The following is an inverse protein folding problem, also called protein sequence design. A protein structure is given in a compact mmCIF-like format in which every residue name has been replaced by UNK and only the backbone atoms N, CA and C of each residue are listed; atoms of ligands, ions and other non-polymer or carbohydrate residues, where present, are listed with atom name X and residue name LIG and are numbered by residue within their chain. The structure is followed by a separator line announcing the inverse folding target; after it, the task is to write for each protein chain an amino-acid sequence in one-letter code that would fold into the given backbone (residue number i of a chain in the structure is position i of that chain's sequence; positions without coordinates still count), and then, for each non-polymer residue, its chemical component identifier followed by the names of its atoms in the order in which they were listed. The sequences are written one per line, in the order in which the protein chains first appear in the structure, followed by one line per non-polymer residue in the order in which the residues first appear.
data_IF_849741002965
#
_entry.id   IF_849741002965
#
_cell.length_a   1.000
_cell.length_b   1.000
_cell.length_c   1.000
_cell.angle_alpha   90.00
_cell.angle_beta   90.00
_cell.angle_gamma   90.00
#
_symmetry.space_group_name_H-M   'P 1'
#
loop_
_entity.id
_entity.type
_entity.pdbx_description
1 polymer ?
#
# COMPACT_ATOMS: atom_id res chain seq x y z
N UNK A 1 -10.18 7.71 -2.22
CA UNK A 1 -9.48 7.73 -3.56
C UNK A 1 -7.68 8.71 -2.97
N UNK A 2 -7.26 8.13 -2.83
CA UNK A 2 -5.35 8.99 -3.22
C UNK A 2 -4.38 8.44 -4.31
N UNK A 3 -3.92 10.16 -5.14
CA UNK A 3 -3.30 9.96 -6.19
C UNK A 3 -2.02 9.61 -5.45
N UNK A 4 -1.60 9.71 -4.31
CA UNK A 4 0.07 9.14 -3.58
C UNK A 4 -0.14 8.93 -2.20
N UNK A 5 0.09 7.31 -2.31
CA UNK A 5 0.21 6.92 -0.87
C UNK A 5 2.00 6.14 -0.69
N UNK A 6 2.72 6.85 0.29
CA UNK A 6 3.90 6.40 0.55
C UNK A 6 4.51 5.19 1.08
N UNK A 7 4.95 4.28 0.46
CA UNK A 7 5.11 2.95 1.34
C UNK A 7 6.76 2.82 1.01
N UNK A 8 7.43 2.21 2.26
CA UNK A 8 8.58 2.26 2.61
C UNK A 8 8.96 3.07 2.95
N UNK A 9 8.94 4.43 3.82
CA UNK A 9 9.12 5.31 4.47
C UNK A 9 8.98 7.05 3.10
N UNK A 10 8.08 6.64 1.65
CA UNK A 10 8.18 7.27 1.06
C UNK A 10 9.10 6.93 -0.65
N UNK A 11 9.38 5.66 -0.57
CA UNK A 11 10.67 5.04 -1.60
C UNK A 11 9.65 4.93 -2.46
N UNK A 12 8.48 4.14 -2.38
CA UNK A 12 7.71 3.89 -3.31
C UNK A 12 6.39 4.66 -3.13
N UNK A 13 5.79 5.50 -4.44
CA UNK A 13 4.77 5.54 -4.57
C UNK A 13 3.59 5.08 -4.91
N UNK A 14 2.35 4.67 -4.56
CA UNK A 14 1.29 4.09 -5.18
C UNK A 14 0.67 5.09 -5.87
N UNK A 15 0.46 4.74 -6.90
CA UNK A 15 -0.24 6.24 -7.86
C UNK A 15 -1.37 5.61 -7.67
N UNK A 16 -2.38 5.27 -7.48
CA UNK A 16 -4.01 5.21 -7.11
C UNK A 16 -4.14 3.76 -5.67
N UNK A 17 -4.42 4.83 -4.60
CA UNK A 17 -4.85 3.70 -3.65
C UNK A 17 -6.80 3.90 -3.35
N UNK A 18 -7.41 2.96 -3.45
CA UNK A 18 -8.44 2.69 -3.06
C UNK A 18 -8.45 2.29 -1.19
N UNK A 19 -9.14 3.07 -0.50
CA UNK A 19 -9.14 3.09 0.94
C UNK A 19 -10.59 2.63 1.50
N UNK A 20 -9.92 1.89 2.02
CA UNK A 20 -11.49 1.04 2.88
C UNK A 20 -11.45 0.43 4.43
N UNK A 21 -12.32 0.43 5.48
CA UNK A 21 -11.68 0.47 6.83
C UNK A 21 -11.76 -1.45 6.79
N UNK A 22 -12.19 -2.00 5.60
CA UNK A 22 -11.52 -3.23 5.39
C UNK A 22 -10.58 -3.84 4.56
N UNK A 23 -10.10 -2.48 3.67
CA UNK A 23 -9.17 -3.09 1.95
C UNK A 23 -8.81 -1.81 1.87
N UNK A 24 -7.40 -2.10 1.66
CA UNK A 24 -6.04 -1.48 0.78
C UNK A 24 -6.30 -1.79 -0.15
N UNK A 25 -6.28 -1.16 -1.22
CA UNK A 25 -6.05 -1.71 -2.99
C UNK A 25 -5.28 -0.37 -3.48
N UNK A 26 -4.17 -1.02 -3.90
CA UNK A 26 -3.18 -0.02 -4.46
C UNK A 26 -3.24 -0.53 -6.20
N UNK A 27 -3.13 0.60 -7.03
CA UNK A 27 -3.14 0.22 -8.36
C UNK A 27 -1.46 1.08 -8.99
N UNK A 28 -0.77 0.36 -9.78
CA UNK A 28 0.18 0.84 -10.72
C UNK A 28 -0.32 0.74 -12.05
N UNK A 29 0.07 2.39 -12.20
CA UNK A 29 -0.22 2.06 -13.56
C UNK A 29 1.11 2.57 -15.00
N UNK A 30 1.22 1.83 -16.03
CA UNK A 30 2.55 1.69 -17.16
C UNK A 30 1.36 2.00 -18.20
N UNK A 31 1.92 3.24 -18.91
CA UNK A 31 1.44 3.69 -19.93
C UNK A 31 2.56 3.01 -21.18
N UNK A 32 2.11 2.62 -22.22
CA UNK A 32 3.04 1.92 -23.48
C UNK A 32 4.73 3.02 -23.35
N UNK A 33 4.73 4.33 -23.11
CA UNK A 33 5.98 4.86 -23.26
C UNK A 33 6.66 5.11 -22.02
N UNK A 34 6.62 4.04 -20.88
CA UNK A 34 7.24 4.00 -19.68
C UNK A 34 8.35 2.89 -19.87
N UNK A 35 8.38 2.73 -18.91
CA UNK A 35 9.29 1.42 -18.52
C UNK A 35 9.19 0.50 -17.01
N UNK A 36 9.64 -0.56 -17.26
CA UNK A 36 8.97 -2.02 -16.55
C UNK A 36 10.00 -1.97 -15.22
N UNK A 37 11.23 -0.89 -15.51
CA UNK A 37 12.59 -1.35 -14.83
C UNK A 37 11.72 -0.94 -13.31
N UNK A 38 11.11 -0.18 -12.90
CA UNK A 38 11.19 -0.29 -11.16
C UNK A 38 10.22 -1.65 -11.19
N UNK A 39 9.21 -1.71 -11.49
CA UNK A 39 8.16 -2.66 -11.36
C UNK A 39 8.49 -3.78 -10.69
N UNK A 40 9.42 -4.58 -10.38
CA UNK A 40 9.41 -5.17 -9.17
C UNK A 40 9.91 -5.26 -8.03
N UNK A 41 10.37 -4.12 -7.79
CA UNK A 41 10.38 -3.01 -6.50
C UNK A 41 9.35 -2.60 -6.14
N UNK A 42 8.55 -1.98 -6.83
CA UNK A 42 7.29 -1.55 -6.52
C UNK A 42 6.35 -2.54 -6.25
N UNK A 43 6.34 -3.77 -7.12
CA UNK A 43 5.46 -4.88 -6.84
C UNK A 43 6.05 -5.53 -4.98
N UNK A 44 6.90 -5.73 -5.16
CA UNK A 44 7.81 -6.05 -3.87
C UNK A 44 7.38 -5.09 -2.42
N UNK A 45 7.21 -3.77 -2.49
CA UNK A 45 6.54 -2.80 -1.77
C UNK A 45 5.44 -2.35 -1.71
N UNK A 46 4.27 -2.70 -2.56
CA UNK A 46 3.26 -2.86 -2.65
C UNK A 46 2.62 -4.29 -1.88
N UNK A 47 3.19 -5.55 -2.39
CA UNK A 47 3.14 -6.99 -2.30
C UNK A 47 3.02 -7.06 -0.06
N UNK A 48 4.09 -6.09 -0.06
CA UNK A 48 4.76 -5.92 1.88
C UNK A 48 3.02 -5.22 2.36
N UNK A 49 2.52 -4.20 1.99
CA UNK A 49 1.56 -3.28 2.55
C UNK A 49 0.20 -3.37 2.30
N UNK A 50 -0.21 -3.62 0.70
CA UNK A 50 -1.83 -3.75 0.58
C UNK A 50 -2.41 -5.04 0.65
N UNK A 51 -3.69 -4.95 1.15
CA UNK A 51 -4.93 -5.94 1.03
C UNK A 51 -4.77 -6.85 -1.01
N UNK A 52 -4.90 -5.82 -1.57
CA UNK A 52 -5.22 -6.07 -2.80
C UNK A 52 -4.08 -5.16 -3.81
N UNK A 53 -3.37 -5.93 -5.40
CA UNK A 53 -2.59 -4.79 -6.36
C UNK A 53 -3.44 -5.00 -7.40
N UNK A 54 -3.20 -4.33 -8.31
CA UNK A 54 -3.41 -4.14 -9.80
C UNK A 54 -2.32 -3.01 -10.23
N UNK A 55 -2.08 -4.01 -11.39
CA UNK A 55 -1.08 -3.19 -12.61
C UNK A 55 -2.20 -3.05 -13.83
N UNK A 56 -2.26 -1.73 -14.08
CA UNK A 56 -3.05 -0.79 -15.26
C UNK A 56 -1.81 -0.79 -16.18
N UNK A 57 -1.78 -1.55 -17.32
CA UNK A 57 -0.84 -0.97 -18.34
C UNK A 57 -1.05 -1.72 -19.92
N UNK A 58 -0.49 -0.46 -20.28
CA UNK A 58 -0.64 -0.39 -21.68
C UNK A 58 -0.19 -1.68 -22.53
N UNK A 59 -1.07 -1.96 -23.78
CA UNK A 59 -0.64 -3.32 -24.48
C UNK A 59 0.89 -3.53 -24.62
N UNK A 60 1.58 -2.57 -25.06
CA UNK A 60 3.08 -3.05 -24.86
C UNK A 60 4.13 -3.68 -23.93
N UNK A 61 2.88 -3.77 -22.60
CA UNK A 61 3.88 -3.83 -21.16
C UNK A 61 2.64 -4.85 -20.50
N UNK A 62 1.64 -5.12 -20.89
CA UNK A 62 1.16 -5.83 -20.35
C UNK A 62 1.62 -7.50 -20.38
N UNK A 63 2.01 -8.18 -20.80
CA UNK A 63 2.49 -9.61 -20.99
C UNK A 63 4.19 -9.44 -19.97
N UNK A 64 4.87 -8.41 -20.59
CA UNK A 64 5.95 -8.28 -19.80
C UNK A 64 5.74 -8.01 -18.22
N UNK A 65 4.75 -7.42 -17.68
CA UNK A 65 4.66 -6.57 -16.16
C UNK A 65 3.79 -7.87 -16.00
N UNK A 66 3.01 -8.61 -16.58
CA UNK A 66 2.15 -9.90 -16.25
C UNK A 66 3.48 -11.10 -14.75
N UNK A 67 4.47 -10.78 -16.14
CA UNK A 67 5.86 -11.67 -15.73
C UNK A 67 6.99 -11.49 -14.63
N UNK A 68 6.50 -9.64 -13.81
CA UNK A 68 7.05 -9.27 -13.19
C UNK A 68 5.95 -8.78 -11.49
N UNK A 69 4.90 -9.05 -11.55
CA UNK A 69 4.11 -8.98 -10.76
C UNK A 69 3.69 -10.38 -10.23
N UNK A 70 3.26 -11.01 -8.90
CA UNK A 70 2.38 -11.92 -8.43
C UNK A 70 1.48 -12.28 -8.89
N UNK A 71 1.44 -13.74 -9.31
CA UNK A 71 -0.40 -14.20 -9.58
C UNK A 71 -1.34 -13.53 -9.07
N UNK A 72 -1.93 -13.09 -7.98
CA UNK A 72 -3.04 -12.77 -6.93
C UNK A 72 -2.93 -10.83 -7.60
N UNK A 73 -1.70 -10.17 -8.39
CA UNK A 73 -2.36 -8.62 -8.73
C UNK A 73 -2.84 -8.62 -9.55
N UNK A 74 -4.48 -8.55 -9.86
CA UNK A 74 -4.75 -7.97 -10.85
C UNK A 74 -4.27 -7.08 -11.81
N UNK A 75 -4.49 -7.38 -13.20
CA UNK A 75 -4.02 -7.15 -14.31
C UNK A 75 -5.16 -6.43 -15.21
N UNK A 76 -5.08 -5.15 -15.53
CA UNK A 76 -5.96 -4.13 -16.26
C UNK A 76 -5.12 -3.74 -17.72
N UNK A 77 -5.57 -4.06 -18.73
CA UNK A 77 -5.43 -3.59 -19.95
C UNK A 77 -5.67 -2.29 -20.24
N UNK A 78 -4.79 -1.37 -20.85
CA UNK A 78 -5.29 0.02 -20.82
C UNK A 78 -4.97 0.28 -22.35
N UNK A 79 -6.22 0.68 -23.18
CA UNK A 79 -5.68 0.89 -24.50
C UNK A 79 -6.38 2.61 -25.08
N UNK A 80 -5.51 3.00 -26.03
CA UNK A 80 -5.73 4.23 -26.33
C UNK A 80 -6.39 4.36 -27.54
N UNK A 81 -7.72 5.24 -27.49
CA UNK A 81 -8.47 5.08 -28.95
C UNK A 81 -9.15 6.69 -29.11
N UNK A 82 -9.40 7.08 -30.27
CA UNK A 82 -10.04 8.22 -30.47
C UNK A 82 -10.93 8.98 -29.70
N UNK A 83 -11.31 8.02 -28.45
CA UNK A 83 -12.79 8.71 -27.62
C UNK A 83 -12.19 8.72 -26.25
N UNK A 84 -10.51 8.64 -26.27
CA UNK A 84 -9.96 8.18 -24.87
C UNK A 84 -9.51 7.13 -24.38
N UNK A 85 -9.47 6.37 -23.12
CA UNK A 85 -8.80 5.23 -23.01
C UNK A 85 -10.05 4.05 -22.32
N UNK A 86 -9.55 3.34 -22.98
CA UNK A 86 -10.36 2.06 -22.89
C UNK A 86 -9.82 1.23 -21.81
N UNK A 87 -10.36 0.36 -20.11
CA UNK A 87 -10.23 -0.12 -19.26
C UNK A 87 -10.84 -1.65 -19.81
N UNK A 88 -9.05 -2.78 -19.47
CA UNK A 88 -10.50 -4.03 -20.12
C UNK A 88 -9.30 -5.26 -19.14
N UNK A 89 -10.14 -5.78 -18.17
CA UNK A 89 -9.81 -6.47 -16.86
C UNK A 89 -8.86 -7.80 -17.45
N UNK A 90 -7.87 -7.99 -17.84
CA UNK A 90 -7.05 -9.49 -18.02
C UNK A 90 -7.34 -10.49 -16.94
N UNK A 91 -7.23 -9.63 -15.67
CA UNK A 91 -6.86 -10.42 -14.58
C UNK A 91 -7.29 -10.04 -13.66
N UNK A 92 -8.69 -10.71 -12.41
CA UNK A 92 -9.38 -9.74 -11.68
C UNK A 92 -8.18 -10.21 -10.12
N UNK A 93 -8.01 -9.12 -9.69
CA UNK A 93 -7.04 -9.15 -7.60
C UNK A 93 -7.17 -9.94 -6.91
N UNK A 94 -7.24 -10.32 -6.25
CA UNK A 94 -6.92 -11.71 -5.36
C UNK A 94 -6.72 -11.02 -3.94
N UNK A 95 -7.08 -11.51 -2.96
CA UNK A 95 -6.52 -11.15 -1.87
C UNK A 95 -4.82 -11.82 -1.25
N UNK A 96 -3.97 -10.41 -1.24
CA UNK A 96 -2.77 -10.23 -1.00
C UNK A 96 -2.37 -11.73 0.35
N UNK A 97 -1.36 -13.24 -0.19
CA UNK A 97 -1.52 -14.02 0.58
C UNK A 97 -0.95 -14.00 1.69
N UNK A 98 -0.11 -13.10 1.61
CA UNK A 98 1.16 -12.84 2.97
C UNK A 98 1.53 -11.17 2.96
N UNK A 99 0.71 -10.37 3.29
CA UNK A 99 0.95 -8.88 3.90
C UNK A 99 1.85 -9.01 5.17
N UNK A 100 2.83 -8.26 5.04
CA UNK A 100 3.36 -7.52 6.56
C UNK A 100 3.20 -6.66 7.60
N UNK A 101 2.27 -7.32 8.28
CA UNK A 101 1.94 -6.51 9.55
C UNK A 101 3.29 -5.26 9.93
N UNK A 102 4.62 -5.66 10.20
CA UNK A 102 5.02 -4.34 10.13
C UNK A 102 5.78 -3.55 9.44
N UNK A 103 5.49 -4.11 7.80
CA UNK A 103 5.76 -3.07 6.81
C UNK A 103 3.97 -2.17 6.87
N UNK A 104 2.90 -2.84 6.89
CA UNK A 104 1.41 -2.12 7.07
C UNK A 104 1.10 -1.27 7.79
N UNK A 105 2.48 -1.37 9.38
CA UNK A 105 2.63 -0.62 10.54
C UNK A 105 3.36 0.99 10.17
N UNK A 106 4.10 0.54 9.02
CA UNK A 106 5.09 1.85 8.64
C UNK A 106 4.06 3.07 8.25
N UNK A 107 2.69 2.87 7.61
CA UNK A 107 2.27 3.72 7.05
C UNK A 107 1.58 4.58 8.41
N UNK A 108 1.19 4.83 9.59
CA UNK A 108 0.89 4.85 10.50
C UNK A 108 2.08 6.19 10.93
N UNK A 109 1.98 7.10 10.94
CA UNK A 109 2.50 8.58 11.92
C UNK A 109 2.91 7.56 13.77
N UNK A 110 4.04 8.54 14.07
CA UNK A 110 4.18 8.14 15.41
C UNK A 110 3.49 8.45 15.82
N UNK A 111 2.99 9.58 16.12
CA UNK A 111 1.42 9.90 16.91
C UNK A 111 0.48 8.82 17.40
N UNK A 112 0.33 8.19 16.00
CA UNK A 112 -1.20 6.73 15.97
C UNK A 112 -0.21 5.41 16.31
N UNK A 113 0.95 5.21 16.24
CA UNK A 113 1.49 3.62 16.75
C UNK A 113 1.75 4.08 18.22
N UNK A 114 1.90 5.27 18.69
CA UNK A 114 2.04 5.53 20.33
C UNK A 114 0.31 5.65 20.90
N UNK A 115 -0.57 5.92 20.18
CA UNK A 115 -1.54 5.85 20.74
C UNK A 115 -2.71 4.57 20.57
N UNK A 116 -2.44 3.67 19.40
CA UNK A 116 -2.59 2.34 19.31
C UNK A 116 -1.65 1.51 21.09
N UNK A 117 -0.73 1.81 21.27
CA UNK A 117 -0.05 1.42 22.37
C UNK A 117 -0.83 2.02 23.96
N UNK A 118 -1.48 2.87 23.64
CA UNK A 118 -1.80 3.53 25.34
C UNK A 118 -2.91 2.94 25.05
N UNK A 119 -3.74 2.33 24.12
CA UNK A 119 -5.00 1.72 23.97
C UNK A 119 -4.95 0.21 24.40
N UNK A 120 -3.91 -0.37 23.63
CA UNK A 120 -3.59 -1.66 24.38
C UNK A 120 -3.23 -1.74 26.08
N UNK A 121 -2.82 -0.24 26.55
CA UNK A 121 -2.15 -0.47 27.70
C UNK A 121 -0.58 -0.66 27.83
N UNK A 122 0.04 -0.67 27.23
CA UNK A 122 1.60 -0.91 26.61
C UNK A 122 2.26 -0.09 26.00
N UNK A 123 2.27 1.48 26.39
CA UNK A 123 3.05 2.76 25.91
C UNK A 123 3.90 3.16 27.16
N UNK A 124 4.03 2.44 28.38
CA UNK A 124 4.56 2.58 28.90
C UNK A 124 6.39 2.95 29.37
N UNK A 125 6.50 3.84 29.29
CA UNK A 125 8.33 4.33 28.58
C UNK A 125 8.58 4.56 27.56
N UNK A 126 7.61 4.46 26.68
CA UNK A 126 7.61 4.75 25.42
C UNK A 126 7.35 5.92 24.09
N UNK A 127 6.80 6.66 25.47
CA UNK A 127 6.40 8.51 24.76
C UNK A 127 7.34 9.04 24.09
N UNK A 128 8.33 8.87 24.23
CA UNK A 128 9.93 9.68 23.59
C UNK A 128 10.41 8.70 22.54
N UNK A 129 9.97 7.03 22.59
CA UNK A 129 10.81 6.09 21.92
C UNK A 129 10.43 6.56 20.71
N UNK A 130 11.19 6.38 19.29
CA UNK A 130 11.29 6.11 17.85
C UNK A 130 10.33 5.22 17.64
N UNK A 131 9.98 5.84 15.54
CA UNK A 131 8.73 4.73 15.30
C UNK A 131 9.13 3.17 15.18
N UNK A 132 10.19 3.13 15.34
CA UNK A 132 11.20 1.93 15.26
C UNK A 132 10.99 0.98 16.49
N UNK A 133 10.91 1.36 17.84
CA UNK A 133 10.48 0.90 18.88
C UNK A 133 9.46 0.73 18.79
N UNK A 134 8.32 1.91 18.29
CA UNK A 134 6.83 1.76 18.77
C UNK A 134 5.99 0.40 17.97
N UNK A 135 6.67 0.44 16.36
CA UNK A 135 6.45 -1.00 15.56
C UNK A 135 7.06 -2.05 15.97
N UNK A 136 8.47 -2.14 16.95
CA UNK A 136 8.47 -3.35 17.19
C UNK A 136 7.96 -3.70 18.33
N UNK A 137 7.47 -2.99 19.66
CA UNK A 137 6.38 -3.37 20.67
C UNK A 137 5.20 -3.27 20.21
N UNK A 138 4.28 -3.01 19.38
CA UNK A 138 3.01 -3.21 18.57
C UNK A 138 2.92 -4.55 18.11
N UNK A 139 4.25 -5.31 17.28
CA UNK A 139 4.63 -6.16 16.64
C UNK A 139 4.54 -7.86 17.47
N UNK A 140 5.26 -7.13 18.78
CA UNK A 140 5.29 -7.77 20.24
C UNK A 140 3.91 -8.57 20.91
N UNK A 141 2.94 -7.19 20.99
CA UNK A 141 1.80 -7.02 21.84
C UNK A 141 0.59 -7.65 21.06
N UNK A 142 0.65 -7.37 19.83
CA UNK A 142 -0.92 -7.79 19.04
C UNK A 142 -0.51 -8.49 18.23
N UNK A 143 -2.08 -8.94 17.32
CA UNK A 143 -1.82 -9.92 16.50
C UNK A 143 -1.61 -9.65 14.71
N UNK A 144 -1.11 -9.92 13.71
CA UNK A 144 -0.96 -9.23 12.49
C UNK A 144 -2.04 -8.31 11.96
N UNK A 145 -3.45 -9.71 12.42
CA UNK A 145 -4.86 -8.87 11.44
C UNK A 145 -5.33 -8.19 12.26
N UNK A 146 -5.09 -7.86 13.14
CA UNK A 146 -5.57 -6.99 14.45
C UNK A 146 -4.68 -6.03 13.76
N UNK A 147 -3.39 -5.54 14.04
CA UNK A 147 -2.75 -4.61 13.33
C UNK A 147 -3.01 -4.08 12.46
N UNK A 148 -3.24 -4.83 11.45
CA UNK A 148 -3.64 -4.55 9.74
C UNK A 148 -5.20 -3.82 9.98
N UNK A 149 -6.11 -4.45 10.65
CA UNK A 149 -7.24 -4.04 10.70
C UNK A 149 -7.65 -2.53 11.86
N UNK A 150 -6.35 -1.62 12.42
CA UNK A 150 -6.65 -0.69 13.14
C UNK A 150 -5.70 0.25 12.17
N UNK A 151 -4.89 -0.43 10.96
CA UNK A 151 -3.74 0.81 10.24
C UNK A 151 -4.62 0.96 9.02
N UNK A 152 -5.31 0.21 8.99
CA UNK A 152 -6.60 0.61 7.83
C UNK A 152 -7.97 1.68 8.48
N UNK A 153 -8.54 1.31 9.42
CA UNK A 153 -9.07 2.44 9.94
C UNK A 153 -8.71 4.03 10.06
N UNK A 154 -6.92 3.74 10.94
CA UNK A 154 -6.75 4.41 11.15
C UNK A 154 -6.63 5.85 9.71
N UNK A 155 -5.94 4.71 8.87
CA UNK A 155 -5.56 5.56 7.29
C UNK A 155 -7.34 5.75 6.50
N UNK A 156 -8.24 5.46 6.82
CA UNK A 156 -9.40 5.62 6.35
C UNK A 156 -9.81 7.42 6.82
N UNK A 157 -9.40 7.28 8.35
CA UNK A 157 -10.44 8.07 8.82
C UNK A 157 -9.31 9.42 8.53
N UNK A 158 -7.89 9.69 8.09
CA UNK A 158 -7.07 10.31 8.09
C UNK A 158 -7.73 11.75 7.24
N UNK A 159 -7.87 12.70 7.66
CA UNK A 159 -8.17 14.26 6.64
C UNK A 159 -7.15 14.59 6.45
N UNK A 160 -5.69 14.55 6.36
CA UNK A 160 -4.44 15.28 6.15
C UNK A 160 -3.42 14.31 4.77
N UNK A 161 -4.25 13.87 3.98
CA UNK A 161 -3.23 12.95 3.37
C UNK A 161 -2.08 13.94 2.76
N UNK A 162 -1.98 15.38 2.91
CA UNK A 162 -0.94 16.22 2.08
C UNK A 162 -0.18 17.49 2.89
N UNK A 163 -0.35 16.59 3.96
CA UNK A 163 0.54 17.16 5.23
C UNK A 163 2.29 16.14 5.31
N UNK A 164 3.02 17.13 5.07
CA UNK A 164 4.21 16.03 5.82
C UNK A 164 4.91 14.65 4.79
N UNK A 165 5.41 15.28 3.93
CA UNK A 165 6.74 15.16 3.14
C UNK A 165 7.44 15.68 3.98
N UNK A 166 8.10 16.06 4.67
CA UNK A 166 9.36 16.44 5.60
C UNK A 166 9.13 17.20 7.23
N UNK A 167 9.25 16.96 7.82
CA UNK A 167 9.60 17.79 8.94
C UNK A 167 10.10 16.45 10.37
#
# INVERSE_FOLDING_TARGET
MLPELGLEYGLVRVDLAALSPTRLHGYEVKADADTLRRLPAQAHCYSAVLDRCTLVAGARHLARGQDLVPSWWGLVLARSGADGVTLEDVRPATDNPSPSPGATLQLLWRAELLALLEEAGEARGLRSAGKAWLVARLLEVLPGDVLRSRVREAVCVRSAWRADANT
#
